data_IF_082546611849
#
_entry.id   IF_082546611849
#
_cell.length_a   1.000
_cell.length_b   1.000
_cell.length_c   1.000
_cell.angle_alpha   90.00
_cell.angle_beta   90.00
_cell.angle_gamma   90.00
#
_symmetry.space_group_name_H-M   'P 1'
#
loop_
_entity.id
_entity.type
_entity.pdbx_description
1 polymer ?
#
# COMPACT_ATOMS: atom_id res chain seq x y z
N UNK A 1 53.26 20.82 -56.06
CA UNK A 1 52.32 19.81 -57.01
C UNK A 1 52.67 18.50 -55.95
N UNK A 2 51.60 17.70 -55.31
CA UNK A 2 52.13 16.62 -54.59
C UNK A 2 52.63 16.62 -53.02
N UNK A 3 52.18 16.34 -51.79
CA UNK A 3 50.83 15.95 -51.53
C UNK A 3 51.38 15.49 -50.37
N UNK A 4 50.54 15.73 -48.71
CA UNK A 4 50.22 14.48 -47.93
C UNK A 4 49.23 15.35 -46.59
N UNK A 5 48.56 14.26 -46.44
CA UNK A 5 47.41 14.98 -45.26
C UNK A 5 48.04 14.67 -43.41
N UNK A 6 46.95 15.35 -43.12
CA UNK A 6 47.18 14.45 -41.52
C UNK A 6 47.92 15.12 -40.58
N UNK A 7 47.33 16.01 -39.54
CA UNK A 7 48.14 16.08 -38.15
C UNK A 7 47.00 16.50 -37.45
N UNK A 8 46.88 15.75 -36.71
CA UNK A 8 45.66 15.39 -35.28
C UNK A 8 45.29 16.60 -34.98
N UNK A 9 44.50 17.29 -34.61
CA UNK A 9 44.27 18.10 -33.41
C UNK A 9 42.88 17.51 -31.95
N UNK A 10 43.42 16.61 -31.01
CA UNK A 10 42.99 16.40 -30.05
C UNK A 10 42.71 18.03 -29.25
N UNK A 11 41.48 18.48 -29.41
CA UNK A 11 41.46 19.60 -28.22
C UNK A 11 40.18 19.54 -27.78
N UNK A 12 40.52 18.38 -26.55
CA UNK A 12 39.98 18.71 -24.93
C UNK A 12 39.27 20.57 -24.89
N UNK A 13 37.79 20.25 -24.41
CA UNK A 13 37.31 21.00 -23.33
C UNK A 13 36.19 20.83 -23.39
N UNK A 14 36.00 20.85 -21.91
CA UNK A 14 34.84 20.34 -21.06
C UNK A 14 33.22 21.16 -21.66
N UNK A 15 32.44 20.82 -22.23
CA UNK A 15 30.98 21.56 -21.08
C UNK A 15 29.96 20.39 -21.34
N UNK A 16 30.15 19.98 -19.74
CA UNK A 16 28.61 19.09 -19.48
C UNK A 16 27.85 20.12 -19.98
N UNK A 17 26.63 19.35 -20.47
CA UNK A 17 24.98 19.74 -20.13
C UNK A 17 24.53 18.79 -20.97
N UNK A 18 24.27 17.61 -19.81
CA UNK A 18 22.81 16.56 -19.76
C UNK A 18 21.94 17.64 -19.83
N UNK A 19 21.00 17.93 -21.06
CA UNK A 19 19.75 17.99 -21.29
C UNK A 19 19.09 16.38 -21.70
N UNK A 20 18.89 15.87 -19.90
CA UNK A 20 17.73 14.94 -20.50
C UNK A 20 17.22 15.31 -21.45
N UNK A 21 16.29 14.95 -22.64
CA UNK A 21 15.79 14.99 -23.71
C UNK A 21 14.52 14.20 -23.15
N UNK A 22 14.28 14.37 -22.08
CA UNK A 22 12.18 14.05 -21.83
C UNK A 22 11.26 13.83 -22.47
N UNK A 23 11.20 12.71 -23.26
CA UNK A 23 10.25 12.55 -24.03
C UNK A 23 8.47 13.18 -23.32
N UNK A 24 8.74 14.02 -23.72
CA UNK A 24 7.03 14.73 -22.83
C UNK A 24 6.34 13.35 -23.74
N UNK A 25 5.89 12.54 -23.25
CA UNK A 25 4.42 11.81 -23.76
C UNK A 25 3.60 12.53 -23.76
N UNK A 26 3.19 13.61 -25.20
CA UNK A 26 2.65 14.03 -25.51
C UNK A 26 1.05 12.68 -24.95
N UNK A 27 0.72 13.19 -24.42
CA UNK A 27 -0.90 12.51 -23.31
C UNK A 27 -1.95 13.19 -24.46
N UNK A 28 -2.14 12.24 -25.51
CA UNK A 28 -2.68 12.16 -26.92
C UNK A 28 -4.30 12.32 -25.58
N UNK A 29 -4.50 13.96 -25.80
CA UNK A 29 -5.72 13.63 -25.35
C UNK A 29 -6.72 14.10 -26.87
N UNK A 30 -8.13 12.71 -26.50
CA UNK A 30 -8.63 12.77 -27.63
C UNK A 30 -9.21 13.92 -27.66
N UNK A 31 -9.33 14.90 -28.74
CA UNK A 31 -10.36 15.85 -29.10
C UNK A 31 -11.64 15.66 -28.77
N UNK A 32 -11.87 15.69 -27.38
CA UNK A 32 -13.31 15.63 -27.18
C UNK A 32 -13.25 17.81 -27.10
N UNK A 33 -14.19 18.07 -27.65
CA UNK A 33 -14.23 19.91 -27.63
C UNK A 33 -14.55 19.79 -26.03
N UNK A 34 -13.81 21.03 -25.75
CA UNK A 34 -14.00 21.21 -24.49
C UNK A 34 -15.54 21.35 -23.99
N UNK A 35 -16.49 21.90 -25.07
CA UNK A 35 -17.67 22.32 -25.22
C UNK A 35 -18.56 21.21 -25.51
N UNK A 36 -17.84 19.95 -26.05
CA UNK A 36 -18.55 18.84 -25.71
C UNK A 36 -19.48 18.26 -24.27
N UNK A 37 -19.97 19.43 -23.86
CA UNK A 37 -21.16 19.12 -22.57
C UNK A 37 -21.92 17.59 -22.74
N UNK A 38 -21.18 16.69 -22.25
CA UNK A 38 -21.05 15.33 -21.94
C UNK A 38 -22.77 15.36 -21.49
N UNK A 39 -23.63 15.46 -22.19
CA UNK A 39 -25.09 15.58 -21.60
C UNK A 39 -25.12 14.05 -20.83
N UNK A 40 -25.61 14.58 -19.75
CA UNK A 40 -25.63 13.44 -18.58
C UNK A 40 -26.43 12.27 -19.22
N UNK A 41 -25.76 10.97 -19.49
CA UNK A 41 -26.57 9.87 -19.96
C UNK A 41 -27.72 9.31 -18.69
N UNK A 42 -28.84 9.20 -19.29
CA UNK A 42 -30.02 8.65 -18.71
C UNK A 42 -29.70 8.09 -17.73
N UNK A 43 -28.67 7.12 -17.99
CA UNK A 43 -28.05 5.66 -17.26
C UNK A 43 -27.14 6.35 -16.01
N UNK A 44 -26.50 7.17 -16.10
CA UNK A 44 -25.16 7.60 -15.68
C UNK A 44 -26.04 7.90 -14.16
N UNK A 45 -27.50 8.98 -14.09
CA UNK A 45 -27.85 9.92 -14.14
C UNK A 45 -28.59 8.73 -12.86
N UNK A 46 -29.32 7.97 -13.47
CA UNK A 46 -30.01 7.04 -12.49
C UNK A 46 -29.10 6.22 -11.70
N UNK A 47 -28.03 5.75 -11.53
CA UNK A 47 -27.50 5.12 -10.49
C UNK A 47 -26.59 6.18 -10.06
N UNK A 48 -26.22 6.97 -10.18
CA UNK A 48 -25.99 8.64 -9.14
C UNK A 48 -26.96 8.43 -8.24
N UNK A 49 -28.38 8.73 -8.54
CA UNK A 49 -29.35 9.00 -7.55
C UNK A 49 -29.60 8.31 -6.91
N UNK A 50 -30.07 7.21 -7.45
CA UNK A 50 -30.60 5.76 -6.72
C UNK A 50 -29.75 4.45 -6.03
N UNK A 51 -28.96 4.48 -6.81
CA UNK A 51 -27.70 3.48 -6.34
C UNK A 51 -26.71 3.91 -5.30
N UNK A 52 -26.03 4.64 -4.97
CA UNK A 52 -24.99 5.85 -4.77
C UNK A 52 -25.62 5.72 -3.38
N UNK A 53 -26.87 6.30 -2.73
CA UNK A 53 -27.58 6.18 -1.49
C UNK A 53 -27.49 5.10 -0.55
N UNK A 54 -28.28 3.88 -1.62
CA UNK A 54 -28.25 2.68 -0.99
C UNK A 54 -27.38 1.63 -1.10
N UNK A 55 -26.10 2.13 -1.54
CA UNK A 55 -24.91 1.72 -1.68
C UNK A 55 -24.13 2.10 -0.19
N UNK A 56 -23.78 3.00 -0.44
CA UNK A 56 -23.74 4.26 0.92
C UNK A 56 -24.03 3.26 2.14
N UNK A 57 -25.46 3.76 2.53
CA UNK A 57 -26.22 3.14 3.72
C UNK A 57 -25.82 1.49 3.45
N UNK A 58 -26.01 0.33 2.87
CA UNK A 58 -25.95 -0.79 2.92
C UNK A 58 -24.09 -1.12 3.39
N UNK A 59 -23.51 0.00 3.10
CA UNK A 59 -21.87 -0.28 3.09
C UNK A 59 -21.67 0.05 4.69
N UNK A 60 -22.27 1.38 4.94
CA UNK A 60 -22.05 1.89 6.29
C UNK A 60 -22.71 0.82 7.11
N UNK A 61 -24.14 0.35 6.79
CA UNK A 61 -24.40 -0.69 7.87
C UNK A 61 -23.84 -1.91 7.94
N UNK A 62 -23.29 -2.24 6.93
CA UNK A 62 -22.77 -3.88 7.12
C UNK A 62 -21.23 -3.62 7.69
N UNK A 63 -20.84 -2.45 7.78
CA UNK A 63 -19.47 -1.97 8.77
C UNK A 63 -19.96 -1.77 9.88
N UNK A 64 -21.22 -0.93 10.30
CA UNK A 64 -21.71 -0.87 11.60
C UNK A 64 -21.56 -2.55 12.17
N UNK A 65 -22.68 -3.09 11.47
CA UNK A 65 -22.77 -4.45 12.02
C UNK A 65 -21.20 -5.29 12.49
N UNK A 66 -20.26 -5.32 11.55
CA UNK A 66 -19.22 -6.33 11.58
C UNK A 66 -18.35 -5.23 12.57
N UNK A 67 -18.32 -4.05 12.83
CA UNK A 67 -17.53 -3.30 13.98
C UNK A 67 -18.43 -3.78 15.18
N UNK A 68 -20.02 -3.81 15.32
CA UNK A 68 -20.51 -4.24 16.52
C UNK A 68 -20.40 -5.80 16.93
N UNK A 69 -19.94 -6.79 16.15
CA UNK A 69 -19.88 -8.33 15.90
C UNK A 69 -18.41 -8.22 16.35
N UNK A 70 -17.43 -7.63 15.46
CA UNK A 70 -16.00 -7.83 16.04
C UNK A 70 -16.09 -7.23 17.59
N UNK A 71 -16.53 -6.42 17.68
CA UNK A 71 -16.30 -5.77 19.59
C UNK A 71 -17.04 -7.02 20.65
N UNK A 72 -18.24 -7.24 20.06
CA UNK A 72 -18.44 -8.60 20.73
C UNK A 72 -17.89 -9.72 21.33
N UNK A 73 -17.27 -10.18 19.93
CA UNK A 73 -16.34 -10.96 19.57
C UNK A 73 -15.19 -11.17 20.63
N UNK A 74 -14.56 -9.51 20.26
CA UNK A 74 -13.03 -9.35 21.12
C UNK A 74 -13.45 -9.03 22.62
N UNK A 75 -14.45 -8.55 22.87
CA UNK A 75 -14.77 -8.46 24.83
C UNK A 75 -14.71 -9.65 24.96
N UNK A 76 -15.38 -10.55 24.77
CA UNK A 76 -15.17 -12.21 25.28
C UNK A 76 -13.93 -12.81 25.06
N UNK A 77 -12.93 -12.52 23.93
CA UNK A 77 -11.42 -13.02 23.79
C UNK A 77 -10.85 -12.34 25.19
N UNK A 78 -10.66 -11.24 25.23
CA UNK A 78 -9.55 -10.03 25.82
C UNK A 78 -9.12 -10.48 27.71
N UNK A 79 -10.89 -11.02 28.12
CA UNK A 79 -11.23 -12.08 29.38
C UNK A 79 -10.25 -13.20 29.43
N UNK A 80 -10.59 -14.24 28.66
CA UNK A 80 -9.76 -15.48 27.99
C UNK A 80 -8.06 -15.25 27.85
N UNK A 81 -7.62 -14.19 27.04
CA UNK A 81 -6.64 -13.99 26.38
C UNK A 81 -5.53 -13.70 27.95
N UNK A 82 -6.28 -12.66 28.46
CA UNK A 82 -5.29 -12.11 29.89
C UNK A 82 -4.89 -13.94 31.11
N UNK A 83 -6.17 -14.29 30.80
CA UNK A 83 -5.89 -15.26 32.13
C UNK A 83 -5.22 -16.53 31.56
N UNK A 84 -5.22 -17.06 29.97
CA UNK A 84 -4.39 -17.53 29.14
C UNK A 84 -2.95 -17.29 29.01
N UNK A 85 -2.83 -15.80 29.43
CA UNK A 85 -1.23 -15.63 29.04
C UNK A 85 -0.60 -15.81 30.82
N UNK A 86 -1.44 -15.58 31.51
CA UNK A 86 -1.37 -15.57 32.79
C UNK A 86 -0.60 -17.39 33.46
N UNK A 87 -1.62 -18.26 32.93
CA UNK A 87 -1.35 -19.69 32.76
C UNK A 87 0.23 -20.13 31.98
N UNK A 88 0.11 -19.32 30.97
CA UNK A 88 1.64 -19.25 30.19
C UNK A 88 3.06 -19.19 30.80
N UNK A 89 2.99 -18.19 31.34
CA UNK A 89 3.69 -17.29 32.48
C UNK A 89 4.40 -18.13 33.09
N UNK A 90 3.23 -18.74 33.92
CA UNK A 90 3.11 -19.97 35.18
C UNK A 90 3.77 -21.04 34.44
N UNK A 91 3.70 -21.85 33.67
CA UNK A 91 3.71 -22.54 33.12
C UNK A 91 5.70 -22.37 32.78
N UNK A 92 5.71 -21.49 31.97
CA UNK A 92 6.99 -21.58 31.38
C UNK A 92 7.88 -20.96 32.83
N UNK A 93 7.56 -20.79 33.84
CA UNK A 93 8.34 -20.23 34.83
C UNK A 93 8.80 -21.91 35.49
N UNK A 94 7.85 -22.84 35.65
CA UNK A 94 7.49 -23.73 35.98
C UNK A 94 8.84 -24.81 35.21
N UNK A 95 8.93 -24.78 33.77
CA UNK A 95 9.60 -25.14 32.63
C UNK A 95 11.22 -24.46 33.30
N UNK A 96 11.42 -23.43 33.39
CA UNK A 96 12.60 -22.82 33.75
C UNK A 96 12.90 -23.02 35.34
N UNK A 97 12.35 -23.38 36.08
CA UNK A 97 12.77 -23.95 37.15
C UNK A 97 13.29 -25.24 37.41
N UNK A 98 12.49 -26.20 36.58
CA UNK A 98 12.69 -27.39 36.03
C UNK A 98 14.44 -27.37 35.27
N UNK A 99 14.55 -27.03 34.65
CA UNK A 99 15.44 -26.69 33.54
C UNK A 99 16.67 -26.50 34.88
N UNK A 100 16.53 -25.90 34.76
CA UNK A 100 17.80 -25.03 36.08
C UNK A 100 18.11 -26.33 36.93
N UNK A 101 16.85 -27.38 37.59
CA UNK A 101 17.29 -27.95 38.60
C UNK A 101 17.74 -29.03 38.03
N UNK A 102 17.25 -29.59 36.71
CA UNK A 102 18.06 -30.66 35.93
C UNK A 102 19.52 -30.46 35.78
N UNK A 103 19.94 -28.97 35.04
CA UNK A 103 21.22 -28.65 34.83
C UNK A 103 22.29 -28.98 35.86
N UNK A 104 21.78 -28.76 37.41
CA UNK A 104 22.30 -28.74 38.23
C UNK A 104 22.81 -30.32 39.09
N UNK A 105 21.95 -31.34 38.33
CA UNK A 105 21.86 -32.51 38.58
C UNK A 105 22.55 -32.84 38.08
N UNK A 106 23.28 -32.45 36.85
CA UNK A 106 23.94 -33.23 35.33
C UNK A 106 25.34 -32.89 35.63
N UNK A 107 25.81 -31.68 36.70
CA UNK A 107 27.08 -31.12 37.07
C UNK A 107 27.80 -32.10 38.02
#
# INVERSE_FOLDING_TARGET
MAARNSATVLCRALRAQHTMQNPRAALRFYSGSPDAEKRPSIVANFYKTFTRPVLKVLLMATLTYQIAYWSWTKFEQDEIREEKGREIEGLEAKIAELQAGTKGTQA
#
